data_IF_443479903195
#
_entry.id   IF_443479903195
#
_cell.length_a   1.000
_cell.length_b   1.000
_cell.length_c   1.000
_cell.angle_alpha   90.00
_cell.angle_beta   90.00
_cell.angle_gamma   90.00
#
_symmetry.space_group_name_H-M   'P 1'
#
loop_
_entity.id
_entity.type
_entity.pdbx_description
1 polymer ?
#
# COMPACT_ATOMS: atom_id res chain seq x y z
N UNK A 1 4.52 -15.61 1.48
CA UNK A 1 4.67 -14.59 0.09
C UNK A 1 4.57 -14.90 -1.11
N UNK A 2 3.83 -13.96 -1.89
CA UNK A 2 3.07 -13.67 -3.06
C UNK A 2 3.13 -12.82 -4.44
N UNK A 3 4.19 -13.10 -5.64
CA UNK A 3 4.81 -12.69 -6.26
C UNK A 3 3.57 -12.15 -7.00
N UNK A 4 3.23 -10.60 -7.33
CA UNK A 4 1.78 -10.41 -8.23
C UNK A 4 2.65 -9.18 -9.30
N UNK A 5 3.05 -9.72 -10.61
CA UNK A 5 3.78 -9.01 -11.26
C UNK A 5 3.08 -7.48 -11.60
N UNK A 6 1.45 -7.66 -11.46
CA UNK A 6 0.60 -6.69 -12.00
C UNK A 6 1.12 -5.49 -10.66
N UNK A 7 1.95 -5.48 -9.54
CA UNK A 7 2.46 -4.82 -8.49
C UNK A 7 3.24 -3.82 -9.37
N UNK A 8 4.73 -4.54 -10.31
CA UNK A 8 5.28 -3.85 -10.75
C UNK A 8 5.07 -2.43 -11.74
N UNK A 9 5.22 -1.25 -11.57
CA UNK A 9 4.82 0.08 -11.49
C UNK A 9 3.05 0.56 -11.48
N UNK A 10 2.41 -0.20 -10.55
CA UNK A 10 1.04 -0.21 -10.47
C UNK A 10 0.97 1.31 -10.25
N UNK A 11 0.03 1.58 -10.50
CA UNK A 11 -0.62 3.21 -10.16
C UNK A 11 -1.15 3.35 -8.42
N UNK A 12 -1.80 3.69 -8.07
CA UNK A 12 -2.58 3.54 -6.85
C UNK A 12 -3.91 3.00 -6.86
N UNK A 13 -4.36 3.29 -8.40
CA UNK A 13 -5.89 2.13 -7.73
C UNK A 13 -5.64 0.79 -8.10
N UNK A 14 -4.46 0.63 -9.16
CA UNK A 14 -4.32 -1.07 -9.37
C UNK A 14 -3.50 -1.24 -7.84
N UNK A 15 -2.97 -0.50 -7.09
CA UNK A 15 -2.37 -1.27 -5.94
C UNK A 15 -4.10 -1.41 -4.66
N UNK A 16 -4.78 -0.80 -4.73
CA UNK A 16 -5.73 -0.43 -3.85
C UNK A 16 -6.43 -1.66 -4.38
N UNK A 17 -6.60 -1.69 -5.72
CA UNK A 17 -7.62 -2.90 -6.36
C UNK A 17 -7.02 -4.28 -6.26
N UNK A 18 -5.70 -4.63 -5.95
CA UNK A 18 -4.81 -5.50 -4.99
C UNK A 18 -5.15 -5.89 -3.76
N UNK A 19 -5.07 -4.62 -2.92
CA UNK A 19 -5.67 -4.77 -1.42
C UNK A 19 -6.48 -4.90 -1.44
N UNK A 20 -7.66 -4.88 -1.76
CA UNK A 20 -9.20 -5.48 -2.18
C UNK A 20 -9.19 -6.48 -2.30
N UNK A 21 -8.08 -7.04 -2.78
CA UNK A 21 -8.42 -8.80 -3.20
C UNK A 21 -7.94 -9.90 -2.13
N UNK A 22 -7.28 -9.20 -1.20
CA UNK A 22 -6.47 -10.07 -0.13
C UNK A 22 -7.28 -10.48 0.84
N UNK A 23 -9.36 -10.44 0.97
CA UNK A 23 -10.02 -10.79 1.56
C UNK A 23 -9.52 -10.87 3.50
N UNK A 24 -10.71 -11.72 4.02
CA UNK A 24 -11.03 -10.98 5.45
C UNK A 24 -9.92 -11.90 6.52
N UNK A 25 -9.46 -12.70 5.85
CA UNK A 25 -8.67 -13.78 7.05
C UNK A 25 -7.11 -13.11 7.52
N UNK A 26 -6.73 -11.81 6.73
CA UNK A 26 -5.51 -11.18 7.19
C UNK A 26 -5.97 -10.11 7.91
N UNK A 27 -5.01 -10.05 8.90
CA UNK A 27 -5.26 -8.34 9.74
C UNK A 27 -3.77 -7.56 8.94
N UNK A 28 -3.10 -7.64 8.60
CA UNK A 28 -1.70 -6.80 7.92
C UNK A 28 -1.32 -7.23 6.41
N UNK A 29 -1.20 -6.40 5.88
CA UNK A 29 -0.32 -6.54 4.30
C UNK A 29 0.72 -5.65 4.92
N UNK A 30 2.05 -6.35 3.99
CA UNK A 30 3.05 -5.77 3.38
C UNK A 30 3.03 -5.75 1.83
N UNK A 31 3.15 -4.26 1.58
CA UNK A 31 3.54 -4.48 0.10
C UNK A 31 4.99 -3.75 -0.20
N UNK A 32 5.45 -4.60 -1.07
CA UNK A 32 7.17 -4.19 -1.69
C UNK A 32 7.09 -3.98 -3.11
N UNK A 33 6.90 -2.62 -3.78
CA UNK A 33 7.15 -2.25 -5.12
C UNK A 33 7.82 -1.13 -5.28
N UNK A 34 7.08 -0.33 -6.22
CA UNK A 34 8.34 1.06 -6.97
C UNK A 34 7.19 2.10 -6.55
N UNK A 35 8.28 3.13 -6.68
CA UNK A 35 7.54 4.15 -6.52
C UNK A 35 7.59 4.65 -8.57
N UNK A 36 6.47 5.70 -8.61
CA UNK A 36 6.02 6.45 -8.25
C UNK A 36 4.84 5.90 -7.49
N UNK A 37 4.10 4.86 -7.49
CA UNK A 37 3.13 4.70 -7.18
C UNK A 37 2.57 4.15 -5.35
N UNK A 38 3.99 3.83 -4.90
CA UNK A 38 3.92 3.67 -3.41
C UNK A 38 3.72 4.92 -3.04
N UNK A 39 4.52 5.58 -3.65
CA UNK A 39 4.66 7.49 -2.84
C UNK A 39 3.51 8.23 -2.81
N UNK A 40 3.13 8.13 -4.26
CA UNK A 40 1.48 8.65 -4.73
C UNK A 40 0.39 7.72 -3.77
N UNK A 41 0.34 6.78 -3.15
CA UNK A 41 -0.92 6.03 -2.38
C UNK A 41 -0.78 6.47 -1.00
N UNK A 42 1.01 7.07 -0.51
CA UNK A 42 1.21 6.85 0.78
C UNK A 42 0.89 8.85 0.95
N UNK A 43 0.54 9.61 -0.49
CA UNK A 43 0.39 10.97 -0.19
C UNK A 43 1.85 11.38 -0.03
N UNK A 44 2.59 11.14 0.13
CA UNK A 44 4.39 11.74 0.49
C UNK A 44 5.59 11.17 -0.61
N UNK A 45 6.45 11.83 -0.75
CA UNK A 45 7.69 11.34 -1.30
C UNK A 45 8.32 10.21 -0.47
N UNK A 46 8.79 9.38 -1.06
CA UNK A 46 9.64 7.83 -0.54
C UNK A 46 11.22 7.78 -1.21
N UNK A 47 11.94 7.69 -0.09
CA UNK A 47 13.22 7.11 -0.71
C UNK A 47 13.28 6.12 -1.59
N UNK A 48 14.31 5.23 -2.02
CA UNK A 48 14.24 3.76 -2.58
C UNK A 48 13.90 2.79 -1.63
N UNK A 49 14.76 3.08 -0.19
CA UNK A 49 13.54 1.86 0.62
C UNK A 49 13.18 2.44 1.86
N UNK A 50 12.15 3.76 1.31
CA UNK A 50 11.34 3.80 2.02
C UNK A 50 10.26 3.14 2.93
N UNK A 51 9.44 3.84 3.84
CA UNK A 51 8.60 2.18 4.45
C UNK A 51 7.66 3.47 4.94
N UNK A 52 6.47 3.28 4.40
CA UNK A 52 4.86 4.45 4.89
C UNK A 52 4.30 2.93 5.71
N UNK A 53 3.56 3.52 6.65
CA UNK A 53 1.94 2.20 6.96
C UNK A 53 1.01 3.07 7.35
N UNK A 54 -0.07 2.43 7.18
CA UNK A 54 -1.62 2.66 7.52
C UNK A 54 -2.25 1.80 8.51
N UNK A 55 -3.36 2.66 9.30
CA UNK A 55 -4.11 1.93 9.96
C UNK A 55 -5.48 2.09 9.18
N UNK A 56 -6.23 1.26 8.59
CA UNK A 56 -7.95 2.11 8.73
C UNK A 56 -8.65 0.29 9.73
N UNK A 57 -9.86 1.03 10.00
CA UNK A 57 -11.21 0.19 10.80
C UNK A 57 -11.90 -0.35 9.21
N UNK A 58 -12.35 -1.44 9.16
CA UNK A 58 -12.82 -2.02 7.89
C UNK A 58 -12.45 -3.53 7.24
N UNK A 59 -13.34 -3.60 5.86
CA UNK A 59 -12.66 -4.90 5.35
C UNK A 59 -11.67 -4.30 4.66
N UNK A 60 -10.88 -5.03 3.83
CA UNK A 60 -9.65 -5.44 2.89
C UNK A 60 -11.07 -4.76 1.51
N UNK A 61 -12.00 -5.19 0.95
CA UNK A 61 -12.74 -4.65 0.05
C UNK A 61 -13.49 -3.16 0.05
N UNK A 62 -12.92 -2.57 0.95
CA UNK A 62 -13.68 -1.38 1.26
C UNK A 62 -12.53 -0.19 1.26
N UNK A 63 -11.01 -0.97 1.70
CA UNK A 63 -10.22 -0.29 1.59
C UNK A 63 -10.51 0.85 0.65
N UNK A 64 -9.36 2.31 0.55
CA UNK A 64 -9.59 3.17 -0.33
C UNK A 64 -8.19 4.50 0.21
N UNK A 65 -7.26 5.35 -0.92
CA UNK A 65 -6.31 5.87 -0.93
C UNK A 65 -6.66 7.06 0.48
N UNK A 66 -7.93 7.29 0.55
CA UNK A 66 -8.72 8.07 1.45
C UNK A 66 -8.88 7.49 3.04
N UNK A 67 -9.06 6.45 3.52
CA UNK A 67 -9.23 5.78 4.53
C UNK A 67 -7.50 5.59 5.37
N UNK A 68 -6.48 5.72 5.26
CA UNK A 68 -5.32 5.81 5.81
C UNK A 68 -4.54 7.13 6.09
N UNK A 69 -4.65 7.30 7.47
CA UNK A 69 -3.74 7.83 8.25
C UNK A 69 -1.98 7.56 8.07
N UNK A 70 -0.98 7.64 6.72
CA UNK A 70 0.03 7.17 6.65
C UNK A 70 1.32 7.98 7.82
N UNK A 71 2.16 6.60 8.10
CA UNK A 71 3.09 7.59 8.73
C UNK A 71 3.95 7.10 7.71
N UNK A 72 5.32 7.82 8.31
CA UNK A 72 6.54 7.83 6.88
C UNK A 72 7.34 7.51 7.69
N UNK A 73 8.13 6.47 7.68
CA UNK A 73 9.57 5.93 8.55
C UNK A 73 10.71 6.25 7.40
N UNK A 74 11.26 6.84 7.86
CA UNK A 74 12.84 7.44 7.56
C UNK A 74 13.88 6.72 7.96
N UNK A 75 14.39 5.99 7.25
CA UNK A 75 15.76 5.29 7.88
C UNK A 75 16.91 5.93 7.11
N UNK A 76 17.60 6.71 8.76
CA UNK A 76 19.18 7.65 8.42
C UNK A 76 20.19 6.41 8.79
#
# INVERSE_FOLDING_TARGET
MRTMPELYLATTEQIIGLIQQVGESFTSLLIIGHNPGLAELAGAELSTSGMASAHFDGRWAECAPALAEWKIRRFR
#
